data_IF_178964845389
#
_entry.id   IF_178964845389
#
_cell.length_a   1.000
_cell.length_b   1.000
_cell.length_c   1.000
_cell.angle_alpha   90.00
_cell.angle_beta   90.00
_cell.angle_gamma   90.00
#
_symmetry.space_group_name_H-M   'P 1'
#
loop_
_entity.id
_entity.type
_entity.pdbx_description
1 polymer ?
#
# COMPACT_ATOMS: atom_id res chain seq x y z
N UNK A 1 -8.21 -32.38 -0.66
CA UNK A 1 -7.71 -31.71 0.84
C UNK A 1 -9.30 -31.17 0.86
N UNK A 2 -10.30 -31.77 1.39
CA UNK A 2 -11.83 -31.09 1.87
C UNK A 2 -11.37 -29.62 2.53
N UNK A 3 -11.45 -28.08 1.54
CA UNK A 3 -11.73 -27.22 2.11
C UNK A 3 -13.17 -27.32 3.26
N UNK A 4 -12.74 -27.30 4.76
CA UNK A 4 -13.84 -27.57 5.41
C UNK A 4 -14.28 -25.78 5.62
N UNK A 5 -16.15 -25.38 5.58
CA UNK A 5 -16.31 -24.31 5.27
C UNK A 5 -15.84 -23.52 6.61
N UNK A 6 -15.67 -22.55 6.85
CA UNK A 6 -15.38 -21.35 7.92
C UNK A 6 -16.54 -22.37 9.12
N UNK A 7 -16.55 -21.75 10.56
CA UNK A 7 -16.98 -21.98 11.57
C UNK A 7 -18.05 -20.51 11.38
N UNK A 8 -19.08 -20.56 11.54
CA UNK A 8 -19.94 -19.33 11.60
C UNK A 8 -19.31 -18.40 12.32
N UNK A 9 -18.89 -18.13 13.54
CA UNK A 9 -18.36 -17.06 14.59
C UNK A 9 -16.82 -16.63 13.95
N UNK A 10 -16.56 -17.56 13.09
CA UNK A 10 -15.28 -17.30 12.45
C UNK A 10 -15.64 -16.44 11.51
N UNK A 11 -16.85 -16.60 10.39
CA UNK A 11 -17.28 -15.91 9.47
C UNK A 11 -17.75 -14.23 9.89
N UNK A 12 -18.68 -14.38 11.06
CA UNK A 12 -19.13 -13.04 11.90
C UNK A 12 -17.33 -12.00 12.08
N UNK A 13 -16.64 -12.95 12.81
CA UNK A 13 -15.44 -12.28 12.93
C UNK A 13 -14.76 -11.73 11.68
N UNK A 14 -14.77 -12.09 10.98
CA UNK A 14 -14.38 -11.74 9.77
C UNK A 14 -14.72 -10.67 8.92
N UNK A 15 -15.99 -10.92 8.77
CA UNK A 15 -17.09 -9.53 8.29
C UNK A 15 -16.96 -7.56 9.09
N UNK A 16 -16.65 -8.35 11.00
CA UNK A 16 -16.67 -7.18 11.54
C UNK A 16 -15.09 -6.11 11.49
N UNK A 17 -13.82 -7.52 11.18
CA UNK A 17 -12.86 -7.09 11.04
C UNK A 17 -12.56 -6.52 9.48
N UNK A 18 -13.27 -7.02 8.69
CA UNK A 18 -13.08 -5.90 7.46
C UNK A 18 -13.81 -5.02 7.49
N UNK A 19 -14.79 -4.75 8.05
CA UNK A 19 -15.75 -3.35 7.94
C UNK A 19 -15.04 -2.53 9.04
N UNK A 20 -14.09 -2.99 10.15
CA UNK A 20 -13.55 -2.15 10.88
C UNK A 20 -12.44 -1.66 9.92
N UNK A 21 -11.49 -2.55 9.36
CA UNK A 21 -10.02 -2.35 8.64
C UNK A 21 -10.38 -1.17 7.64
N UNK A 22 -11.71 -1.85 7.01
CA UNK A 22 -12.03 -1.40 5.66
C UNK A 22 -12.42 0.73 5.95
N UNK A 23 -13.02 0.98 7.47
CA UNK A 23 -13.53 2.32 7.91
C UNK A 23 -11.83 3.33 8.36
N UNK A 24 -11.18 2.40 8.63
CA UNK A 24 -10.43 2.68 9.15
C UNK A 24 -9.35 3.36 7.89
N UNK A 25 -9.22 2.28 6.53
CA UNK A 25 -8.62 2.69 5.68
C UNK A 25 -9.00 4.47 4.77
N UNK A 26 -10.48 4.25 5.18
CA UNK A 26 -11.09 5.28 4.58
C UNK A 26 -10.78 6.55 5.53
N UNK A 27 -11.01 6.80 6.66
CA UNK A 27 -10.60 7.79 7.36
C UNK A 27 -9.08 8.47 7.15
N UNK A 28 -8.13 7.70 6.73
CA UNK A 28 -7.08 7.87 6.88
C UNK A 28 -6.57 8.24 5.12
N UNK A 29 -7.69 8.18 4.48
CA UNK A 29 -7.26 8.71 3.21
C UNK A 29 -7.56 10.08 3.08
N UNK A 30 -7.83 11.03 4.00
CA UNK A 30 -8.48 12.48 4.14
C UNK A 30 -7.07 13.21 4.19
N UNK A 31 -6.44 14.00 2.75
CA UNK A 31 -5.39 14.91 2.81
C UNK A 31 -3.86 14.28 2.27
N UNK A 32 -4.38 13.05 1.88
CA UNK A 32 -3.28 12.98 1.09
C UNK A 32 -2.85 12.97 -0.70
N UNK A 33 -1.69 13.91 -0.70
CA UNK A 33 -1.26 14.36 -1.81
C UNK A 33 -0.88 13.17 -2.66
N UNK A 34 -0.36 12.27 -2.29
CA UNK A 34 -0.21 10.99 -3.18
C UNK A 34 -1.10 10.43 -3.79
N UNK A 35 -1.56 9.95 -4.83
CA UNK A 35 -2.65 8.91 -5.04
C UNK A 35 -2.34 7.82 -4.66
N UNK A 36 -3.61 6.61 -3.98
CA UNK A 36 -3.25 5.35 -3.68
C UNK A 36 -2.27 4.61 -4.49
N UNK A 37 -2.37 4.37 -6.28
CA UNK A 37 -2.40 3.57 -7.22
C UNK A 37 -0.58 4.34 -7.15
N UNK A 38 -0.71 5.38 -7.07
CA UNK A 38 1.09 6.14 -7.34
C UNK A 38 1.86 5.76 -5.62
N UNK A 39 1.14 5.70 -4.69
CA UNK A 39 2.03 5.35 -2.92
C UNK A 39 2.14 3.65 -3.45
N UNK A 40 1.04 2.82 -4.53
CA UNK A 40 1.33 1.46 -4.33
C UNK A 40 2.60 0.88 -5.25
N UNK A 41 2.75 1.58 -6.11
CA UNK A 41 3.91 1.60 -7.13
C UNK A 41 5.18 2.11 -6.72
N UNK A 42 5.00 3.30 -6.20
CA UNK A 42 6.23 3.82 -4.99
C UNK A 42 6.47 2.50 -4.28
N UNK A 43 5.85 2.01 -3.09
CA UNK A 43 6.02 1.40 -2.37
C UNK A 43 6.33 0.00 -3.04
N UNK A 44 6.61 -0.80 -4.51
CA UNK A 44 6.94 -1.76 -4.73
C UNK A 44 8.39 -1.44 -4.95
N UNK A 45 8.21 -0.13 -5.61
CA UNK A 45 10.13 0.24 -6.19
C UNK A 45 10.99 0.73 -5.21
N UNK A 46 10.62 1.14 -4.09
CA UNK A 46 10.94 1.50 -3.16
C UNK A 46 11.90 0.46 -2.36
N UNK A 47 10.61 -0.33 -1.40
CA UNK A 47 10.70 -2.00 -0.77
C UNK A 47 11.98 -2.39 -0.60
N UNK A 48 12.21 -2.71 -2.36
CA UNK A 48 13.53 -3.67 -2.62
C UNK A 48 14.55 -3.23 -3.32
N UNK A 49 14.54 -1.54 -3.59
CA UNK A 49 15.42 -0.94 -4.35
C UNK A 49 15.31 -1.82 -5.97
N UNK A 50 14.22 -2.12 -6.40
CA UNK A 50 13.68 -2.66 -7.64
C UNK A 50 13.65 -1.18 -8.76
N UNK A 51 13.68 -2.03 -10.05
CA UNK A 51 13.32 -0.92 -11.05
C UNK A 51 12.71 -2.31 -11.72
N UNK A 52 11.46 -1.77 -12.60
CA UNK A 52 10.40 -2.36 -12.69
C UNK A 52 10.16 -2.16 -13.95
N UNK A 53 9.61 -3.02 -15.00
CA UNK A 53 9.21 -2.60 -16.38
C UNK A 53 7.59 -2.03 -16.00
N UNK A 54 6.60 -1.40 -16.74
CA UNK A 54 5.32 -1.15 -16.86
C UNK A 54 4.71 -2.49 -16.90
N UNK A 55 4.64 -3.32 -17.84
CA UNK A 55 4.45 -4.53 -17.67
C UNK A 55 4.72 -5.59 -16.39
N UNK A 56 5.90 -5.47 -16.02
CA UNK A 56 5.89 -6.10 -14.61
C UNK A 56 4.92 -5.11 -13.49
N UNK A 57 5.18 -3.65 -12.88
CA UNK A 57 4.45 -3.05 -12.11
C UNK A 57 2.89 -3.74 -12.34
N UNK A 58 1.95 -3.97 -13.51
CA UNK A 58 1.15 -3.81 -14.11
C UNK A 58 0.38 -5.27 -13.81
N UNK A 59 1.41 -5.98 -14.08
CA UNK A 59 1.16 -7.59 -12.99
C UNK A 59 0.88 -8.12 -11.66
N UNK A 60 1.86 -7.19 -10.83
CA UNK A 60 2.25 -7.14 -9.46
C UNK A 60 0.86 -6.78 -9.15
N UNK A 61 0.34 -5.26 -9.74
CA UNK A 61 -0.66 -4.72 -9.28
C UNK A 61 -1.93 -5.14 -9.40
N UNK A 62 -2.14 -6.15 -10.46
CA UNK A 62 -3.19 -6.62 -11.28
C UNK A 62 -4.36 -5.69 -12.01
N UNK A 63 -3.48 -4.67 -12.70
CA UNK A 63 -4.13 -3.54 -13.23
C UNK A 63 -3.83 -3.98 -14.47
N UNK A 64 -4.18 -3.32 -15.75
CA UNK A 64 -4.42 -3.30 -16.85
C UNK A 64 -3.01 -2.65 -17.19
N UNK A 65 -2.25 -3.26 -18.37
CA UNK A 65 -1.01 -2.38 -18.72
C UNK A 65 -1.14 -1.18 -18.92
N UNK A 66 -2.28 -0.68 -19.94
CA UNK A 66 -2.44 0.64 -19.99
C UNK A 66 -3.18 1.95 -19.15
N UNK A 67 -3.22 1.23 -17.76
CA UNK A 67 -3.80 1.68 -16.59
C UNK A 67 -2.72 2.19 -15.97
N UNK A 68 -1.66 1.33 -15.83
CA UNK A 68 -0.23 1.13 -15.26
C UNK A 68 0.67 2.01 -16.18
N UNK A 69 0.72 2.09 -17.38
CA UNK A 69 1.34 2.82 -18.18
C UNK A 69 1.07 4.35 -17.96
N UNK A 70 -0.44 4.69 -17.73
CA UNK A 70 -1.01 5.85 -17.69
C UNK A 70 -0.09 6.85 -16.17
N UNK A 71 -0.40 5.43 -15.25
CA UNK A 71 -0.14 5.61 -13.69
C UNK A 71 1.48 6.60 -13.86
N UNK A 72 2.25 5.45 -14.52
CA UNK A 72 3.73 5.69 -14.68
C UNK A 72 4.02 6.97 -15.47
N UNK A 73 3.49 7.46 -16.48
CA UNK A 73 3.31 8.73 -17.45
C UNK A 73 3.33 10.05 -16.19
N UNK A 74 2.20 9.60 -15.29
CA UNK A 74 1.79 10.85 -14.73
C UNK A 74 2.84 10.97 -13.54
N UNK A 75 3.32 10.05 -13.28
CA UNK A 75 4.43 9.93 -11.98
C UNK A 75 5.59 10.44 -12.35
N UNK A 76 5.65 10.36 -13.75
CA UNK A 76 7.10 10.55 -14.41
C UNK A 76 7.10 12.06 -14.43
N UNK A 77 6.53 12.89 -14.84
CA UNK A 77 5.51 14.11 -15.11
C UNK A 77 6.14 14.89 -13.84
N UNK A 78 5.65 14.38 -12.56
CA UNK A 78 5.31 14.68 -11.27
C UNK A 78 6.74 14.40 -10.76
N UNK A 79 7.84 14.16 -11.33
CA UNK A 79 9.10 13.72 -10.80
C UNK A 79 9.19 12.67 -9.87
N UNK A 80 8.21 11.90 -9.91
CA UNK A 80 8.32 10.74 -9.07
C UNK A 80 9.30 9.95 -9.13
N UNK A 81 9.03 9.24 -10.27
CA UNK A 81 9.97 8.41 -11.19
C UNK A 81 10.71 8.46 -12.01
N UNK A 82 11.26 7.84 -12.36
CA UNK A 82 12.41 7.93 -13.58
C UNK A 82 12.26 7.04 -14.52
N UNK A 83 12.26 6.63 -16.17
CA UNK A 83 12.10 6.17 -16.92
C UNK A 83 13.65 5.92 -17.62
N UNK A 84 14.07 4.56 -17.81
CA UNK A 84 15.37 4.67 -18.21
C UNK A 84 15.19 3.24 -19.33
N UNK A 85 15.75 2.97 -20.69
CA UNK A 85 15.75 2.04 -21.14
C UNK A 85 16.26 0.41 -20.92
N UNK A 86 15.64 -0.78 -21.04
CA UNK A 86 16.50 -1.54 -19.94
C UNK A 86 17.99 -2.09 -21.09
N UNK A 87 19.00 -2.68 -20.54
CA UNK A 87 19.71 -2.55 -20.54
C UNK A 87 20.04 -3.62 -21.98
N UNK A 88 18.77 -4.19 -21.81
CA UNK A 88 19.06 -5.94 -22.92
C UNK A 88 17.69 -5.48 -24.48
N UNK A 89 16.95 -5.32 -23.70
CA UNK A 89 15.71 -4.81 -24.56
C UNK A 89 15.63 -3.60 -24.71
N UNK A 90 16.10 -2.53 -25.64
CA UNK A 90 15.62 -0.91 -25.88
C UNK A 90 14.19 -0.79 -25.95
N UNK A 91 13.09 -1.90 -26.04
CA UNK A 91 11.87 -1.70 -26.42
C UNK A 91 10.96 -1.53 -25.05
N UNK A 92 11.66 -2.15 -23.77
CA UNK A 92 11.49 -1.85 -22.65
C UNK A 92 11.94 -0.59 -22.01
N UNK A 93 11.20 0.04 -21.25
CA UNK A 93 11.55 1.04 -20.62
C UNK A 93 11.47 0.54 -18.56
N UNK A 94 12.57 0.59 -17.80
CA UNK A 94 12.75 0.38 -16.62
C UNK A 94 12.29 1.23 -15.87
N UNK A 95 11.04 1.88 -14.86
CA UNK A 95 10.52 2.40 -13.95
C UNK A 95 11.71 2.57 -12.62
N UNK A 96 12.01 3.40 -12.08
CA UNK A 96 12.64 3.66 -10.49
C UNK A 96 12.05 4.86 -9.87
N UNK A 97 12.01 4.69 -8.93
CA UNK A 97 11.92 5.70 -7.73
C UNK A 97 12.80 6.62 -7.58
N UNK A 98 12.75 7.84 -7.83
CA UNK A 98 13.57 9.02 -7.29
C UNK A 98 13.34 9.68 -5.82
N UNK A 99 14.41 10.39 -5.40
CA UNK A 99 14.40 10.71 -4.40
C UNK A 99 13.74 11.49 -4.28
N UNK A 100 12.18 12.15 -4.74
CA UNK A 100 11.17 12.92 -4.53
C UNK A 100 10.23 12.06 -4.13
N UNK A 101 10.27 10.86 -5.24
CA UNK A 101 9.06 9.62 -4.87
C UNK A 101 9.26 9.16 -3.73
N UNK A 102 10.76 8.48 -3.39
CA UNK A 102 11.04 8.46 -2.17
C UNK A 102 10.43 9.21 -0.83
N UNK A 103 10.93 10.17 -0.56
CA UNK A 103 10.46 11.50 0.29
C UNK A 103 8.73 11.59 0.20
N UNK A 104 8.21 11.16 -0.77
CA UNK A 104 6.62 11.43 -1.00
C UNK A 104 6.35 10.36 -0.21
N UNK A 105 6.43 9.06 -0.39
CA UNK A 105 5.82 7.99 -0.01
C UNK A 105 6.53 8.13 1.30
N UNK A 106 7.34 8.24 1.98
CA UNK A 106 7.49 8.44 3.34
C UNK A 106 7.03 9.27 3.99
N UNK A 107 6.75 10.66 3.76
CA UNK A 107 6.10 11.81 4.45
C UNK A 107 4.49 10.93 4.29
N UNK A 108 3.54 10.28 3.40
CA UNK A 108 2.32 9.80 4.08
C UNK A 108 2.12 8.71 4.42
N UNK A 109 3.25 7.86 4.56
CA UNK A 109 2.98 6.68 5.52
C UNK A 109 3.35 8.00 6.69
N UNK A 110 4.59 8.75 7.20
CA UNK A 110 4.38 9.51 8.31
C UNK A 110 3.13 9.95 9.11
N UNK A 111 2.75 10.38 7.78
CA UNK A 111 1.02 11.29 8.66
C UNK A 111 0.25 9.78 9.16
N UNK A 112 0.18 9.69 7.94
CA UNK A 112 -1.22 8.15 8.89
C UNK A 112 -0.73 7.74 9.70
N UNK A 113 0.44 7.17 10.18
CA UNK A 113 1.02 6.60 11.36
C UNK A 113 0.64 7.84 12.61
N UNK A 114 0.79 8.98 12.20
CA UNK A 114 0.58 10.25 13.36
C UNK A 114 -0.55 10.02 13.08
N UNK A 115 -1.62 10.32 12.20
CA UNK A 115 -3.39 9.79 12.53
C UNK A 115 -3.53 8.71 13.42
N UNK A 116 -2.88 7.88 13.29
CA UNK A 116 -3.44 6.46 13.60
C UNK A 116 -2.85 6.65 14.85
N UNK A 117 -1.47 7.06 15.62
CA UNK A 117 -1.53 7.35 16.93
C UNK A 117 -2.18 8.24 17.61
N UNK A 118 -2.40 9.40 17.07
CA UNK A 118 -3.22 10.29 18.09
C UNK A 118 -4.56 9.84 18.22
N UNK A 119 -5.51 9.23 16.89
CA UNK A 119 -6.64 8.51 17.31
C UNK A 119 -6.66 7.47 18.64
N UNK A 120 -5.14 6.56 18.55
CA UNK A 120 -5.31 5.30 19.66
C UNK A 120 -5.11 6.25 21.05
N UNK A 121 -4.21 7.20 21.14
CA UNK A 121 -3.84 8.09 22.70
C UNK A 121 -5.46 8.61 22.94
N UNK A 122 -6.39 8.84 22.18
CA UNK A 122 -7.04 10.13 22.14
C UNK A 122 -8.75 9.28 22.46
N UNK A 123 -8.99 7.69 22.01
CA UNK A 123 -10.08 6.77 21.57
C UNK A 123 -10.13 5.76 22.82
N UNK A 124 -8.59 5.34 23.06
CA UNK A 124 -8.76 3.98 23.76
C UNK A 124 -7.80 3.94 24.93
N UNK A 125 -8.53 3.68 25.89
CA UNK A 125 -7.45 3.23 27.48
C UNK A 125 -6.10 2.74 27.46
N UNK A 126 -5.63 2.59 28.23
CA UNK A 126 -4.15 1.78 28.54
C UNK A 126 -4.66 0.10 28.10
N UNK A 127 -5.70 -0.20 28.61
CA UNK A 127 -6.20 -1.55 28.35
C UNK A 127 -6.00 -1.79 27.14
N UNK A 128 -6.80 -1.24 25.93
CA UNK A 128 -7.20 -1.66 24.91
C UNK A 128 -6.29 -0.80 23.94
N UNK A 129 -5.35 0.00 24.15
CA UNK A 129 -4.09 0.25 23.32
C UNK A 129 -2.88 -1.00 23.46
N UNK A 130 -3.18 -2.01 24.67
CA UNK A 130 -2.53 -2.92 25.17
C UNK A 130 -2.85 -4.69 24.32
N UNK A 131 -4.44 -4.35 24.14
CA UNK A 131 -5.18 -5.12 23.49
C UNK A 131 -4.67 -5.20 21.73
N UNK A 132 -5.21 -3.76 21.52
CA UNK A 132 -4.44 -3.79 20.21
C UNK A 132 -3.14 -4.07 19.58
N UNK A 133 -2.14 -3.75 20.45
CA UNK A 133 -0.83 -4.26 20.56
C UNK A 133 -0.58 -5.48 19.94
N UNK A 134 -1.04 -6.32 20.91
CA UNK A 134 -0.89 -7.66 21.11
C UNK A 134 -1.70 -8.20 19.83
N UNK A 135 -2.65 -7.76 19.28
CA UNK A 135 -3.82 -8.03 17.83
C UNK A 135 -2.83 -7.94 16.87
N UNK A 136 -1.98 -7.10 16.74
CA UNK A 136 -0.88 -6.42 15.61
C UNK A 136 -0.13 -8.18 15.11
N UNK A 137 0.81 -8.64 15.57
CA UNK A 137 1.44 -9.86 15.17
C UNK A 137 -0.19 -10.95 14.72
N UNK A 138 -1.38 -10.76 15.35
CA UNK A 138 -2.13 -11.73 14.81
C UNK A 138 -2.70 -11.45 13.42
N UNK A 139 -2.91 -10.18 12.96
CA UNK A 139 -3.02 -9.58 11.77
C UNK A 139 -2.41 -9.64 11.05
N UNK A 140 -0.66 -9.67 11.21
CA UNK A 140 0.31 -10.37 10.41
C UNK A 140 0.34 -11.86 9.69
N UNK A 141 -0.30 -12.24 10.19
CA UNK A 141 -0.38 -13.72 10.13
C UNK A 141 -1.81 -13.94 8.95
N UNK A 142 -2.51 -13.52 9.10
CA UNK A 142 -3.90 -13.53 7.88
C UNK A 142 -2.87 -13.47 6.46
N UNK A 143 -3.56 -14.01 5.57
CA UNK A 143 -3.28 -13.73 4.41
C UNK A 143 -3.19 -12.11 3.92
#
# INVERSE_FOLDING_TARGET
MTSQAPRPDTLELAADLRAALGSLVRSLRGGDELPQNQAAVLGLLVRDGRTCTVAELAALQRVRHQSMARTVALMTEAGLVTQQPHPTDGRKLLVTATEAGRTALFDQRTRREHLIATAIESRLSPEEQRLLHAAVPLLRRLP
#
